data_IF_893096316301
#
_entry.id   IF_893096316301
#
_cell.length_a   1.000
_cell.length_b   1.000
_cell.length_c   1.000
_cell.angle_alpha   90.00
_cell.angle_beta   90.00
_cell.angle_gamma   90.00
#
_symmetry.space_group_name_H-M   'P 1'
#
loop_
_entity.id
_entity.type
_entity.pdbx_description
1 polymer ?
#
# COMPACT_ATOMS: atom_id res chain seq x y z
N UNK A 1 81.36 -49.89 0.85
CA UNK A 1 82.58 -49.67 0.85
C UNK A 1 82.21 -47.92 0.28
N UNK A 2 82.24 -47.29 1.60
CA UNK A 2 83.01 -46.05 1.67
C UNK A 2 82.15 -45.04 1.90
N UNK A 3 81.66 -44.35 2.55
CA UNK A 3 81.89 -43.40 3.76
C UNK A 3 81.88 -41.96 2.91
N UNK A 4 81.22 -41.19 3.13
CA UNK A 4 81.66 -39.70 3.75
C UNK A 4 80.56 -39.03 4.01
N UNK A 5 80.01 -38.38 5.67
CA UNK A 5 79.74 -37.29 6.22
C UNK A 5 81.00 -36.27 6.31
N UNK A 6 80.61 -34.92 7.16
CA UNK A 6 79.60 -34.04 6.96
C UNK A 6 80.12 -32.92 6.67
N UNK A 7 79.42 -32.06 6.76
CA UNK A 7 79.40 -30.48 7.34
C UNK A 7 78.19 -29.67 7.43
N UNK A 8 77.98 -28.88 8.57
CA UNK A 8 77.31 -28.41 9.10
C UNK A 8 77.40 -26.99 8.91
N UNK A 9 76.42 -25.96 8.22
CA UNK A 9 76.48 -24.78 7.97
C UNK A 9 74.85 -23.66 8.41
N UNK A 10 75.05 -23.51 9.59
CA UNK A 10 74.44 -22.28 10.35
C UNK A 10 73.88 -21.38 9.65
N UNK A 11 72.29 -21.01 9.22
CA UNK A 11 71.93 -20.03 8.87
C UNK A 11 72.06 -18.99 10.04
N UNK A 12 72.98 -17.48 9.72
CA UNK A 12 72.69 -16.29 10.55
C UNK A 12 71.09 -15.50 10.67
N UNK A 13 70.78 -15.18 11.80
CA UNK A 13 69.54 -14.79 12.59
C UNK A 13 69.69 -13.14 11.78
N UNK A 14 68.59 -13.15 11.21
CA UNK A 14 67.85 -11.41 10.57
C UNK A 14 66.90 -11.35 11.85
N UNK A 15 66.94 -10.48 12.45
CA UNK A 15 66.02 -9.95 13.26
C UNK A 15 64.61 -9.51 13.08
N UNK A 16 63.48 -9.62 13.92
CA UNK A 16 62.73 -8.71 13.34
C UNK A 16 61.91 -7.51 13.46
N UNK A 17 61.43 -7.25 11.90
CA UNK A 17 61.37 -6.11 11.11
C UNK A 17 59.55 -5.32 12.34
N UNK A 18 60.38 -4.33 12.83
CA UNK A 18 58.98 -3.83 13.50
C UNK A 18 58.13 -3.22 12.53
N UNK A 19 56.56 -4.00 12.61
CA UNK A 19 55.07 -3.64 12.34
C UNK A 19 54.47 -2.66 12.91
N UNK A 20 54.50 -1.38 12.62
CA UNK A 20 53.83 -0.71 13.57
C UNK A 20 51.97 -1.28 13.43
N UNK A 21 51.58 -1.39 14.42
CA UNK A 21 50.45 -1.62 15.27
C UNK A 21 49.34 -0.96 14.60
N UNK A 22 48.61 -1.18 13.47
CA UNK A 22 47.71 -0.84 12.79
C UNK A 22 46.55 0.38 13.35
N UNK A 23 46.37 0.73 13.48
CA UNK A 23 45.26 2.20 14.78
C UNK A 23 44.29 1.46 14.58
N UNK A 24 43.41 0.80 15.22
CA UNK A 24 41.84 0.56 15.94
C UNK A 24 41.36 1.79 15.43
N UNK A 25 40.12 1.93 14.35
CA UNK A 25 39.60 2.63 14.66
C UNK A 25 38.23 2.66 16.13
N UNK A 26 38.27 3.74 16.67
CA UNK A 26 37.77 4.09 17.90
C UNK A 26 35.96 2.76 17.27
N UNK A 27 35.81 2.16 17.75
CA UNK A 27 34.74 1.73 18.31
C UNK A 27 33.17 2.75 18.61
N UNK A 28 32.83 3.28 17.68
CA UNK A 28 31.50 3.77 17.85
C UNK A 28 30.12 2.95 18.12
N UNK A 29 29.93 3.48 19.19
CA UNK A 29 28.44 2.62 19.81
C UNK A 29 27.39 2.83 19.14
N UNK A 30 26.80 2.27 18.81
CA UNK A 30 25.60 2.46 17.49
C UNK A 30 24.85 3.03 18.44
N UNK A 31 23.81 4.09 17.77
CA UNK A 31 22.74 4.99 19.35
C UNK A 31 21.78 3.25 19.11
N UNK A 32 21.47 3.36 20.11
CA UNK A 32 20.46 2.42 20.73
C UNK A 32 19.07 3.55 20.10
N UNK A 33 18.56 2.56 19.24
CA UNK A 33 17.23 3.20 18.77
C UNK A 33 16.03 3.05 20.49
N UNK A 34 15.61 4.13 20.62
CA UNK A 34 14.72 3.82 21.49
C UNK A 34 13.21 3.71 20.88
N UNK A 35 13.00 3.22 19.61
CA UNK A 35 11.49 2.88 19.56
C UNK A 35 11.28 1.62 19.26
N UNK A 36 10.11 0.93 19.19
CA UNK A 36 10.11 -0.38 18.39
C UNK A 36 10.08 -0.39 16.58
N UNK A 37 9.76 1.12 16.29
CA UNK A 37 9.69 0.93 14.42
C UNK A 37 10.61 2.52 13.90
N UNK A 38 11.28 2.19 13.20
CA UNK A 38 12.15 3.58 12.75
C UNK A 38 11.40 4.40 12.19
N UNK A 39 11.86 5.64 12.82
CA UNK A 39 10.79 6.58 12.19
C UNK A 39 11.15 7.44 10.95
N UNK A 40 12.21 7.05 10.64
CA UNK A 40 12.79 7.49 8.85
C UNK A 40 12.05 6.56 7.71
N UNK A 41 12.04 7.00 6.96
CA UNK A 41 11.46 6.32 5.25
C UNK A 41 12.66 5.72 5.12
N UNK A 42 13.78 5.45 4.60
CA UNK A 42 15.08 4.71 4.49
C UNK A 42 15.46 3.64 5.65
N UNK A 43 15.18 4.52 6.93
CA UNK A 43 15.36 3.73 8.25
C UNK A 43 14.64 2.21 7.75
N UNK A 44 12.93 2.45 7.40
CA UNK A 44 12.49 1.56 7.49
C UNK A 44 12.38 0.78 6.30
N UNK A 45 12.70 0.94 5.40
CA UNK A 45 12.55 0.09 3.97
C UNK A 45 14.18 0.45 3.41
N UNK A 46 15.04 -0.41 3.98
CA UNK A 46 16.50 -0.40 3.75
C UNK A 46 16.12 -1.45 2.58
N UNK A 47 15.55 -2.01 2.36
CA UNK A 47 15.52 -2.82 1.00
C UNK A 47 15.26 -2.01 -0.21
N UNK A 48 15.01 -0.69 -0.03
CA UNK A 48 14.61 -0.10 -1.27
C UNK A 48 16.14 0.26 -1.37
N UNK A 49 17.13 0.69 -0.61
CA UNK A 49 18.60 1.18 -0.71
C UNK A 49 19.37 0.89 -2.34
N UNK A 50 19.78 1.39 -2.67
CA UNK A 50 20.70 1.38 -4.18
C UNK A 50 21.62 0.29 -3.71
N UNK A 51 21.89 -0.97 -2.28
CA UNK A 51 22.30 -1.71 -2.33
C UNK A 51 21.79 -2.42 -1.04
N UNK A 52 21.09 -2.91 -1.21
CA UNK A 52 20.31 -3.78 -0.50
C UNK A 52 21.36 -5.10 0.39
N UNK A 53 20.66 -5.05 1.73
CA UNK A 53 21.76 -5.90 2.17
C UNK A 53 21.29 -7.69 2.04
N UNK A 54 21.59 -8.52 1.54
CA UNK A 54 20.86 -10.12 1.04
C UNK A 54 20.76 -10.79 2.27
N UNK A 55 21.31 -10.55 3.55
CA UNK A 55 21.00 -11.18 4.45
C UNK A 55 19.58 -10.71 5.37
N UNK A 56 19.50 -9.17 5.34
CA UNK A 56 18.27 -8.39 5.32
C UNK A 56 16.56 -8.75 4.45
N UNK A 57 17.20 -9.08 3.09
CA UNK A 57 15.95 -9.61 2.28
C UNK A 57 15.68 -10.93 2.75
N UNK A 58 16.76 -11.65 3.18
CA UNK A 58 16.06 -13.26 3.43
C UNK A 58 15.80 -13.47 4.57
N UNK A 59 15.96 -12.26 6.04
CA UNK A 59 15.39 -12.22 6.94
C UNK A 59 13.82 -11.74 6.83
N UNK A 60 13.18 -10.96 5.97
CA UNK A 60 12.22 -10.41 5.85
C UNK A 60 11.69 -11.43 4.83
N UNK A 61 11.79 -12.14 3.96
CA UNK A 61 11.33 -13.57 3.65
C UNK A 61 10.88 -14.22 4.16
N UNK A 62 12.04 -15.22 5.26
CA UNK A 62 11.94 -15.79 6.30
C UNK A 62 10.37 -15.10 7.61
N UNK A 63 10.51 -14.07 7.77
CA UNK A 63 9.57 -13.37 8.47
C UNK A 63 8.02 -13.30 7.80
N UNK A 64 8.22 -14.33 6.10
CA UNK A 64 6.84 -14.23 5.73
C UNK A 64 6.28 -12.52 5.10
N UNK A 65 7.46 -11.94 5.23
CA UNK A 65 6.89 -10.02 5.23
C UNK A 65 7.25 -10.03 3.89
N UNK A 66 6.73 -9.30 2.68
CA UNK A 66 7.26 -8.67 1.48
C UNK A 66 8.69 -8.18 1.56
N UNK A 67 8.95 -8.17 0.35
CA UNK A 67 10.70 -7.54 0.55
C UNK A 67 10.55 -6.10 0.48
N UNK A 68 9.69 -5.44 0.11
CA UNK A 68 8.84 -3.96 0.14
C UNK A 68 8.82 -3.48 1.66
N UNK A 69 9.43 -4.28 2.67
CA UNK A 69 9.19 -3.81 3.99
C UNK A 69 7.88 -4.42 4.79
N UNK A 70 8.12 -4.97 5.59
CA UNK A 70 7.05 -4.70 6.80
C UNK A 70 5.41 -5.09 6.73
N UNK A 71 5.43 -5.07 5.45
CA UNK A 71 3.84 -5.37 5.32
C UNK A 71 3.61 -7.02 4.82
N UNK A 72 2.60 -7.51 6.05
CA UNK A 72 1.73 -8.79 5.84
C UNK A 72 0.77 -7.89 5.07
N UNK A 73 0.15 -8.31 3.93
CA UNK A 73 -1.54 -7.94 3.28
C UNK A 73 -2.43 -8.56 4.41
N UNK A 74 -3.45 -7.34 4.65
CA UNK A 74 -4.18 -7.39 5.57
C UNK A 74 -5.19 -8.27 5.19
N UNK A 75 -5.59 -9.46 6.04
CA UNK A 75 -6.52 -9.95 5.66
C UNK A 75 -6.67 -11.22 4.81
N UNK A 76 -5.25 -11.60 4.67
CA UNK A 76 -5.16 -12.56 3.70
C UNK A 76 -5.51 -13.98 4.07
N UNK A 77 -5.46 -14.55 5.20
CA UNK A 77 -6.46 -16.17 5.65
C UNK A 77 -7.54 -15.82 4.57
N UNK A 78 -8.04 -14.75 5.52
CA UNK A 78 -9.41 -14.73 4.98
C UNK A 78 -10.05 -14.30 3.65
N UNK A 79 -8.92 -13.42 3.36
CA UNK A 79 -9.31 -13.33 1.52
C UNK A 79 -9.13 -14.82 0.75
N UNK A 80 -8.09 -15.37 1.52
CA UNK A 80 -7.61 -16.81 0.18
C UNK A 80 -8.80 -17.62 0.72
N UNK A 81 -9.26 -17.64 1.83
CA UNK A 81 -10.07 -18.58 2.28
C UNK A 81 -11.34 -18.65 1.24
N UNK A 82 -12.09 -17.37 1.24
CA UNK A 82 -13.21 -16.94 0.72
C UNK A 82 -12.94 -17.11 -0.74
N UNK A 83 -12.02 -16.37 -1.65
CA UNK A 83 -11.94 -16.55 -2.95
C UNK A 83 -11.58 -17.76 -3.27
N UNK A 84 -10.67 -19.20 -2.58
CA UNK A 84 -10.59 -19.91 -3.09
C UNK A 84 -10.20 -20.36 -4.52
N UNK A 85 -8.86 -19.85 -4.59
CA UNK A 85 -8.47 -19.63 -6.27
C UNK A 85 -7.97 -21.23 -6.39
N UNK A 86 -8.65 -21.78 -7.30
CA UNK A 86 -8.15 -22.85 -8.07
C UNK A 86 -7.58 -23.17 -9.16
N UNK A 87 -7.05 -23.99 -9.90
CA UNK A 87 -6.02 -24.18 -10.48
C UNK A 87 -7.11 -24.60 -11.95
N UNK A 88 -6.73 -23.71 -12.99
CA UNK A 88 -7.16 -22.92 -14.37
C UNK A 88 -8.12 -22.21 -14.12
N UNK A 89 -8.36 -21.56 -12.93
CA UNK A 89 -9.21 -20.45 -12.70
C UNK A 89 -8.48 -18.94 -13.44
N UNK A 90 -9.47 -17.95 -13.54
CA UNK A 90 -9.08 -16.57 -14.10
C UNK A 90 -9.57 -15.93 -13.16
N UNK A 91 -8.71 -14.87 -12.54
CA UNK A 91 -8.46 -14.34 -11.64
C UNK A 91 -8.38 -12.57 -11.44
N UNK A 92 -9.08 -11.74 -10.89
CA UNK A 92 -8.17 -10.26 -10.56
C UNK A 92 -8.28 -9.72 -9.48
N UNK A 93 -7.13 -9.17 -9.57
CA UNK A 93 -6.22 -8.57 -8.72
C UNK A 93 -6.89 -6.78 -9.12
N UNK A 94 -7.50 -5.83 -8.19
CA UNK A 94 -7.28 -4.36 -9.33
C UNK A 94 -6.98 -3.55 -8.76
N UNK A 95 -6.05 -4.33 -7.17
CA UNK A 95 -5.01 -2.93 -6.39
C UNK A 95 -4.02 -3.79 -6.36
N UNK A 96 -2.74 -4.36 -7.26
CA UNK A 96 -1.90 -4.84 -7.30
C UNK A 96 -1.12 -4.35 -6.05
N UNK A 97 -0.78 -3.28 -6.14
CA UNK A 97 0.30 -2.43 -4.72
C UNK A 97 1.71 -3.48 -4.88
N UNK A 98 2.08 -4.02 -3.86
CA UNK A 98 2.92 -4.74 -3.73
C UNK A 98 3.05 -6.19 -4.16
N UNK A 99 1.64 -6.67 -4.37
CA UNK A 99 1.86 -8.11 -5.02
C UNK A 99 1.60 -8.68 -4.08
N UNK A 100 1.38 -8.66 -2.37
CA UNK A 100 1.20 -9.21 -1.50
C UNK A 100 -0.30 -10.19 -1.62
N UNK A 101 -0.94 -10.22 -1.93
CA UNK A 101 -2.14 -10.63 -2.32
C UNK A 101 -2.15 -11.56 -3.47
N UNK A 102 -1.63 -10.84 -4.81
CA UNK A 102 -1.62 -11.47 -5.67
C UNK A 102 -0.47 -12.42 -6.17
N UNK A 103 0.32 -12.58 -4.87
CA UNK A 103 1.38 -13.81 -5.20
C UNK A 103 0.86 -15.13 -4.41
N UNK A 104 -0.23 -14.87 -3.61
CA UNK A 104 -0.65 -16.00 -2.86
C UNK A 104 -2.03 -16.29 -3.51
N UNK A 105 -2.88 -15.40 -4.57
CA UNK A 105 -3.60 -15.58 -5.62
C UNK A 105 -3.01 -16.41 -7.23
N UNK A 106 -1.96 -16.10 -7.22
CA UNK A 106 -1.23 -17.00 -8.09
C UNK A 106 -0.95 -18.28 -7.65
N UNK A 107 -0.27 -18.41 -6.57
CA UNK A 107 0.08 -20.19 -6.16
C UNK A 107 -0.88 -21.11 -6.05
N UNK A 108 -2.38 -20.02 -5.69
CA UNK A 108 -3.49 -21.37 -5.76
C UNK A 108 -3.96 -21.49 -6.95
N UNK A 109 -3.78 -20.47 -8.10
CA UNK A 109 -4.24 -20.26 -9.09
C UNK A 109 -3.64 -21.57 -10.21
N UNK A 110 -2.54 -22.14 -9.41
CA UNK A 110 -1.60 -23.31 -10.82
C UNK A 110 -1.77 -24.12 -10.53
N UNK A 111 -1.89 -25.56 -11.52
CA UNK A 111 -1.69 -24.95 -12.66
C UNK A 111 -2.56 -24.49 -13.40
N UNK A 112 -2.09 -24.12 -14.93
CA UNK A 112 -2.79 -23.28 -16.02
C UNK A 112 -4.01 -21.75 -14.91
N UNK A 113 -4.08 -21.13 -14.33
CA UNK A 113 -4.69 -20.27 -13.83
C UNK A 113 -3.90 -19.03 -14.39
N UNK A 114 -4.53 -17.76 -14.45
CA UNK A 114 -4.29 -16.79 -14.71
C UNK A 114 -4.78 -15.58 -13.88
N UNK A 115 -4.01 -14.59 -13.78
CA UNK A 115 -4.12 -13.88 -12.97
C UNK A 115 -4.09 -12.38 -13.68
N UNK A 116 -5.23 -11.41 -13.87
CA UNK A 116 -4.97 -9.75 -14.09
C UNK A 116 -4.38 -9.64 -12.84
N UNK A 117 -3.66 -8.11 -12.99
CA UNK A 117 -3.61 -7.34 -11.81
C UNK A 117 -3.67 -6.33 -12.45
N UNK A 118 -4.28 -4.98 -11.88
CA UNK A 118 -4.23 -3.42 -11.78
C UNK A 118 -3.35 -3.06 -11.11
N UNK A 119 -3.31 -1.55 -11.59
CA UNK A 119 -2.96 -0.61 -10.40
C UNK A 119 -2.46 0.74 -10.89
N UNK A 120 -2.55 2.27 -10.53
CA UNK A 120 -2.83 3.68 -11.19
C UNK A 120 -1.22 3.64 -10.83
N UNK A 121 -0.39 3.51 -9.88
CA UNK A 121 1.17 3.92 -9.12
C UNK A 121 1.43 3.65 -10.40
N UNK A 122 2.20 4.58 -10.95
CA UNK A 122 3.53 4.18 -12.52
C UNK A 122 4.98 4.40 -11.33
N UNK A 123 4.96 4.55 -10.04
CA UNK A 123 6.43 4.43 -9.78
C UNK A 123 6.33 2.69 -8.78
N UNK A 124 5.42 2.69 -8.26
CA UNK A 124 5.16 0.76 -7.75
C UNK A 124 5.10 -0.21 -8.49
N UNK A 125 4.25 0.00 -9.77
CA UNK A 125 3.76 -1.01 -10.98
C UNK A 125 4.99 -1.50 -11.14
N UNK A 126 6.07 -1.05 -12.00
CA UNK A 126 7.34 -1.85 -12.34
C UNK A 126 7.92 -2.79 -11.34
N UNK A 127 8.59 -1.94 -9.77
CA UNK A 127 8.66 -2.94 -9.02
C UNK A 127 8.35 -4.08 -8.43
N UNK A 128 7.13 -4.08 -8.55
CA UNK A 128 6.11 -5.28 -8.03
C UNK A 128 6.31 -6.01 -9.18
N UNK A 129 6.14 -5.86 -10.41
CA UNK A 129 6.19 -6.81 -11.73
C UNK A 129 7.45 -7.33 -11.51
N UNK A 130 8.66 -6.68 -11.67
CA UNK A 130 9.78 -7.43 -11.13
C UNK A 130 9.97 -8.57 -10.35
N UNK A 131 9.09 -8.02 -9.29
CA UNK A 131 9.61 -8.68 -7.90
C UNK A 131 8.71 -10.06 -8.44
N UNK A 132 7.14 -10.43 -8.37
CA UNK A 132 6.40 -11.16 -9.27
C UNK A 132 6.93 -12.05 -10.59
N UNK A 133 7.48 -11.23 -11.51
CA UNK A 133 8.09 -12.47 -12.31
C UNK A 133 9.32 -12.80 -11.73
N UNK A 134 10.55 -12.25 -10.87
CA UNK A 134 11.20 -13.03 -10.50
C UNK A 134 11.09 -14.53 -9.07
N UNK A 135 9.85 -14.30 -9.05
CA UNK A 135 9.23 -15.17 -8.23
C UNK A 135 8.63 -16.75 -9.31
N UNK A 136 8.71 -16.01 -10.32
CA UNK A 136 8.69 -17.09 -11.67
C UNK A 136 7.64 -17.27 -12.38
N UNK A 137 6.06 -16.33 -11.70
CA UNK A 137 4.85 -16.11 -12.33
C UNK A 137 5.38 -15.46 -13.81
N UNK A 138 5.00 -16.13 -15.08
CA UNK A 138 5.34 -16.04 -16.13
C UNK A 138 3.82 -14.74 -16.95
N UNK A 139 4.45 -14.83 -18.21
CA UNK A 139 3.54 -13.67 -18.69
C UNK A 139 2.06 -14.63 -19.41
N UNK A 140 2.40 -16.11 -19.21
CA UNK A 140 1.18 -16.58 -19.04
C UNK A 140 0.23 -16.60 -18.22
N UNK A 141 1.02 -16.70 -17.19
CA UNK A 141 0.13 -16.71 -15.51
C UNK A 141 -0.79 -15.29 -14.82
N UNK A 142 0.53 -14.33 -14.98
CA UNK A 142 0.02 -13.25 -14.86
C UNK A 142 0.19 -11.91 -15.77
N UNK A 143 -0.62 -11.13 -15.99
CA UNK A 143 -1.12 -10.04 -16.78
C UNK A 143 -1.42 -9.02 -16.38
N UNK A 144 -0.34 -7.69 -16.09
CA UNK A 144 -0.18 -6.69 -15.31
C UNK A 144 -0.45 -5.74 -16.00
N UNK A 145 -1.68 -4.78 -16.16
CA UNK A 145 -1.34 -3.31 -16.34
C UNK A 145 -1.59 -2.10 -15.72
N UNK A 146 -1.76 -1.23 -15.93
CA UNK A 146 -1.49 0.06 -15.45
C UNK A 146 -3.10 0.75 -15.35
N UNK A 147 -3.86 0.50 -14.87
CA UNK A 147 -5.30 0.81 -14.92
C UNK A 147 -6.13 1.46 -13.68
N UNK A 148 -6.84 2.05 -13.48
CA UNK A 148 -7.66 2.21 -12.48
C UNK A 148 -8.26 1.15 -12.31
N UNK A 149 -9.25 0.63 -11.51
CA UNK A 149 -10.08 -0.93 -10.71
C UNK A 149 -10.67 -0.59 -11.45
N UNK A 150 -11.30 0.90 -11.57
CA UNK A 150 -12.84 1.72 -12.03
C UNK A 150 -13.02 1.04 -13.70
N UNK A 151 -11.82 0.55 -14.61
CA UNK A 151 -11.05 0.14 -15.68
C UNK A 151 -11.39 -1.06 -16.47
N UNK A 152 -11.91 -2.28 -14.96
CA UNK A 152 -11.74 -3.66 -15.21
C UNK A 152 -12.50 -4.08 -16.16
N UNK A 153 -14.04 -3.85 -16.52
CA UNK A 153 -15.10 -4.11 -17.34
C UNK A 153 -14.35 -3.84 -18.60
N UNK A 154 -13.49 -2.77 -19.30
CA UNK A 154 -12.94 -2.38 -20.27
C UNK A 154 -11.87 -3.39 -20.82
N UNK A 155 -11.51 -4.06 -19.96
CA UNK A 155 -9.64 -4.09 -19.74
C UNK A 155 -10.21 -6.07 -19.37
N UNK A 156 -10.83 -6.38 -19.38
CA UNK A 156 -11.16 -7.65 -20.01
C UNK A 156 -11.71 -8.29 -21.26
N UNK A 157 -11.99 -7.37 -21.86
CA UNK A 157 -12.24 -7.61 -23.38
C UNK A 157 -10.67 -7.53 -24.01
N UNK A 158 -9.85 -6.58 -23.68
CA UNK A 158 -8.54 -6.18 -24.41
C UNK A 158 -7.77 -7.16 -24.13
N UNK A 159 -7.86 -8.19 -23.46
CA UNK A 159 -7.01 -9.18 -22.78
C UNK A 159 -7.53 -10.76 -23.35
N UNK A 160 -8.67 -10.92 -23.73
CA UNK A 160 -9.56 -12.00 -24.28
C UNK A 160 -10.53 -12.42 -23.78
N UNK A 161 -11.07 -11.61 -22.30
CA UNK A 161 -11.44 -12.34 -21.11
C UNK A 161 -13.07 -11.70 -21.55
N UNK A 162 -14.06 -12.22 -22.35
CA UNK A 162 -15.11 -11.33 -23.18
C UNK A 162 -16.41 -12.47 -21.49
N UNK A 163 -15.75 -13.20 -21.10
CA UNK A 163 -17.37 -14.00 -20.31
C UNK A 163 -16.72 -13.14 -18.89
N UNK A 164 -15.66 -12.94 -18.50
CA UNK A 164 -15.79 -12.25 -16.74
C UNK A 164 -14.77 -12.97 -15.95
N UNK A 165 -14.54 -13.08 -15.09
CA UNK A 165 -13.50 -14.09 -14.30
C UNK A 165 -14.49 -14.67 -13.44
N UNK A 166 -13.26 -15.65 -12.27
CA UNK A 166 -14.23 -16.71 -11.56
C UNK A 166 -13.83 -15.82 -10.33
N UNK A 167 -12.90 -15.09 -10.15
CA UNK A 167 -13.13 -14.34 -8.65
C UNK A 167 -11.88 -12.76 -8.99
N UNK A 168 -12.98 -11.90 -8.07
CA UNK A 168 -12.33 -10.37 -7.98
C UNK A 168 -11.95 -9.81 -6.86
N UNK A 169 -10.59 -9.59 -6.34
CA UNK A 169 -9.88 -8.93 -4.93
C UNK A 169 -9.98 -7.45 -5.31
N UNK A 170 -10.77 -6.32 -4.63
CA UNK A 170 -9.97 -5.13 -4.37
C UNK A 170 -9.27 -4.92 -2.80
N UNK A 171 -8.21 -4.84 -2.55
CA UNK A 171 -7.49 -4.10 -1.36
C UNK A 171 -7.42 -2.39 -1.52
N UNK A 172 -8.50 -2.04 -0.99
CA UNK A 172 -9.03 -0.69 -1.46
C UNK A 172 -7.67 0.31 -0.75
N UNK A 173 -7.64 1.12 -1.05
CA UNK A 173 -7.04 2.89 -0.71
C UNK A 173 -5.32 2.62 -0.76
N UNK A 174 -5.10 3.15 0.29
CA UNK A 174 -3.13 3.17 -0.01
C UNK A 174 -2.48 2.11 0.64
N UNK A 175 -1.20 1.83 -0.15
CA UNK A 175 -0.01 1.36 0.68
C UNK A 175 0.57 1.81 1.99
N UNK A 176 1.44 0.88 2.91
CA UNK A 176 2.03 2.38 3.93
C UNK A 176 3.47 2.39 3.63
N UNK A 177 3.83 2.02 1.82
CA UNK A 177 5.07 2.74 1.45
C UNK A 177 4.90 4.08 0.87
N UNK A 178 3.08 3.93 0.18
CA UNK A 178 3.12 5.54 -0.41
C UNK A 178 2.97 6.23 0.98
N UNK A 179 2.20 5.88 2.06
CA UNK A 179 1.80 6.78 3.22
C UNK A 179 3.26 7.49 3.79
N UNK A 180 4.00 6.68 4.11
CA UNK A 180 5.31 6.67 4.90
C UNK A 180 6.48 7.70 3.95
N UNK A 181 6.24 7.30 2.24
CA UNK A 181 7.05 8.27 1.59
C UNK A 181 6.72 9.90 1.61
N UNK A 182 7.68 10.87 2.05
CA UNK A 182 7.29 12.00 2.42
C UNK A 182 6.89 12.75 1.36
N UNK A 183 7.60 12.17 -0.06
CA UNK A 183 7.51 13.17 -1.65
C UNK A 183 6.58 12.67 -2.25
N UNK A 184 5.69 11.41 -1.40
CA UNK A 184 4.22 11.10 -2.30
C UNK A 184 3.25 12.63 -1.66
N UNK A 185 3.34 12.99 -0.30
CA UNK A 185 2.40 14.03 0.07
C UNK A 185 1.11 13.51 1.21
N UNK A 186 1.36 11.72 1.23
CA UNK A 186 -0.33 11.54 1.79
C UNK A 186 -0.30 12.08 3.47
N UNK A 187 0.77 11.95 3.95
CA UNK A 187 0.93 11.57 5.94
C UNK A 187 0.82 13.48 6.10
N UNK A 188 0.27 13.86 7.13
CA UNK A 188 1.00 14.65 7.97
C UNK A 188 2.12 14.64 9.13
N UNK A 189 2.63 13.34 9.27
CA UNK A 189 3.79 12.91 10.12
C UNK A 189 4.74 13.57 9.56
N UNK A 190 5.33 13.74 8.39
CA UNK A 190 6.15 13.90 7.36
C UNK A 190 6.02 14.99 6.98
N UNK A 191 7.22 16.29 6.55
CA UNK A 191 6.97 17.28 5.68
C UNK A 191 7.34 16.81 4.18
N UNK A 192 6.58 17.19 3.29
CA UNK A 192 7.15 16.78 2.06
C UNK A 192 5.92 18.06 0.92
N UNK A 193 6.39 17.86 -0.29
CA UNK A 193 5.40 18.36 -1.15
C UNK A 193 4.04 17.69 -1.43
N UNK A 194 3.00 18.98 -1.40
CA UNK A 194 1.60 18.41 -1.43
C UNK A 194 1.20 17.60 -2.43
N UNK A 195 1.27 16.74 -2.72
CA UNK A 195 0.84 15.98 -4.13
C UNK A 195 -0.26 14.96 -3.70
N UNK A 196 -0.56 13.83 -3.24
CA UNK A 196 -1.76 13.05 -2.76
C UNK A 196 -2.03 12.34 -3.72
N UNK A 197 -1.31 12.26 -5.44
CA UNK A 197 -1.77 11.50 -6.31
C UNK A 197 -1.05 10.55 -6.78
N UNK A 198 -2.03 9.58 -6.29
CA UNK A 198 -2.04 7.61 -6.79
C UNK A 198 -1.10 7.93 -7.94
N UNK A 199 -1.65 8.43 -8.87
CA UNK A 199 -1.07 8.39 -10.42
C UNK A 199 0.07 10.02 -10.14
N UNK A 200 1.05 10.60 -9.97
CA UNK A 200 1.39 11.25 -10.29
C UNK A 200 1.45 12.35 -11.66
N UNK A 201 1.24 11.16 -12.64
CA UNK A 201 1.40 12.01 -14.09
C UNK A 201 -0.10 12.23 -14.91
N UNK A 202 -1.06 11.94 -13.58
CA UNK A 202 -2.34 12.88 -14.41
C UNK A 202 -3.01 13.36 -13.37
N UNK A 203 -4.08 14.21 -12.84
CA UNK A 203 -4.93 15.00 -12.31
C UNK A 203 -3.64 16.28 -11.84
N UNK A 204 -4.75 16.89 -10.66
CA UNK A 204 -4.40 18.48 -9.88
C UNK A 204 -3.53 17.57 -8.27
N UNK A 205 -2.45 17.62 -8.34
CA UNK A 205 -1.46 17.86 -7.17
C UNK A 205 -3.32 18.35 -6.56
N UNK A 206 -2.68 18.13 -4.49
CA UNK A 206 -3.43 18.01 -3.78
C UNK A 206 -2.90 19.78 -3.51
N UNK A 207 -1.78 20.53 -4.20
CA UNK A 207 -1.62 21.50 -3.84
C UNK A 207 -2.67 22.64 -4.92
N UNK A 208 -2.53 21.77 -6.10
CA UNK A 208 -3.49 23.08 -7.02
C UNK A 208 -5.14 22.69 -6.69
N UNK A 209 -5.38 21.62 -6.85
CA UNK A 209 -6.61 21.16 -6.30
C UNK A 209 -6.99 21.91 -4.89
N UNK A 210 -6.72 21.68 -3.84
CA UNK A 210 -6.91 23.22 -2.80
C UNK A 210 -7.26 24.41 -3.60
N UNK A 211 -5.68 25.18 -3.83
CA UNK A 211 -5.93 26.44 -4.83
C UNK A 211 -7.40 26.54 -5.87
N UNK A 212 -7.68 25.78 -6.19
CA UNK A 212 -8.83 26.30 -7.24
C UNK A 212 -10.50 25.55 -6.68
N UNK A 213 -9.91 25.12 -5.32
CA UNK A 213 -11.53 24.63 -3.97
C UNK A 213 -12.06 25.95 -3.62
N UNK A 214 -13.37 25.34 -3.83
CA UNK A 214 -14.48 26.65 -3.30
C UNK A 214 -14.66 26.12 -1.62
N UNK A 215 -14.92 27.05 -1.14
CA UNK A 215 -15.85 26.55 0.19
C UNK A 215 -16.61 25.48 0.49
N UNK A 216 -17.72 25.48 -0.34
CA UNK A 216 -18.75 24.65 -0.49
C UNK A 216 -18.59 23.27 -0.59
N UNK A 217 -17.38 23.48 -2.04
CA UNK A 217 -17.29 22.21 -2.64
C UNK A 217 -15.97 21.38 -1.42
N UNK A 218 -15.13 22.67 -0.57
CA UNK A 218 -14.13 21.79 0.34
C UNK A 218 -15.23 21.26 1.35
N UNK A 219 -16.48 22.17 2.31
CA UNK A 219 -17.12 21.66 3.40
C UNK A 219 -17.41 20.27 3.07
N UNK A 220 -18.22 20.00 2.34
CA UNK A 220 -18.63 19.02 1.61
C UNK A 220 -17.61 17.75 1.35
N UNK A 221 -16.72 17.76 1.12
CA UNK A 221 -15.48 16.79 0.65
C UNK A 221 -15.03 16.37 1.99
N UNK A 222 -15.13 17.50 2.86
CA UNK A 222 -14.12 16.95 4.45
C UNK A 222 -15.84 16.13 5.12
N UNK A 223 -17.01 16.63 4.98
CA UNK A 223 -18.08 15.95 5.29
C UNK A 223 -18.23 14.32 4.50
N UNK A 224 -18.24 14.60 3.16
CA UNK A 224 -18.63 13.29 2.70
C UNK A 224 -17.36 12.22 2.50
N UNK A 225 -15.91 12.60 2.46
CA UNK A 225 -14.74 11.46 2.54
C UNK A 225 -14.43 11.24 4.06
N UNK A 226 -14.86 11.87 5.06
CA UNK A 226 -14.14 11.41 6.40
C UNK A 226 -14.92 11.91 7.52
N UNK A 227 -15.74 12.14 7.31
CA UNK A 227 -16.86 12.75 8.26
C UNK A 227 -16.71 13.33 9.44
N UNK A 228 -16.09 14.89 9.01
CA UNK A 228 -15.22 15.59 9.47
C UNK A 228 -16.44 16.41 10.36
N UNK A 229 -15.97 16.45 11.92
CA UNK A 229 -17.04 17.78 12.36
C UNK A 229 -16.98 19.08 12.28
N UNK A 230 -15.37 19.44 12.22
CA UNK A 230 -15.16 20.73 11.94
C UNK A 230 -15.06 21.09 10.44
N UNK A 231 -15.85 21.11 9.72
CA UNK A 231 -15.65 20.72 8.25
C UNK A 231 -15.65 22.28 7.58
N UNK A 232 -16.53 22.90 7.93
CA UNK A 232 -16.59 24.25 7.91
C UNK A 232 -15.52 25.28 8.61
N UNK A 233 -14.97 24.98 10.00
CA UNK A 233 -14.22 25.77 10.22
C UNK A 233 -12.98 25.13 9.52
N UNK A 234 -12.66 24.61 9.15
CA UNK A 234 -11.26 23.98 8.73
C UNK A 234 -11.42 24.77 7.18
N UNK A 235 -12.54 24.54 6.22
CA UNK A 235 -12.61 24.82 4.86
C UNK A 235 -12.39 26.29 4.73
N UNK A 236 -13.07 27.60 5.73
CA UNK A 236 -12.61 28.56 5.95
C UNK A 236 -11.45 29.15 6.11
N UNK A 237 -10.55 28.33 6.79
CA UNK A 237 -9.26 28.54 6.90
C UNK A 237 -8.15 28.03 5.96
N UNK A 238 -8.68 26.79 5.48
CA UNK A 238 -7.93 26.23 4.24
C UNK A 238 -8.24 27.15 2.79
N UNK A 239 -9.64 27.59 2.42
CA UNK A 239 -9.64 28.66 1.47
C UNK A 239 -9.31 29.60 1.74
N UNK A 240 -8.89 30.90 3.26
CA UNK A 240 -8.26 31.80 3.38
C UNK A 240 -6.74 31.87 2.69
N UNK A 241 -6.51 30.62 3.76
CA UNK A 241 -4.68 30.86 3.65
C UNK A 241 -4.63 30.13 1.96
N UNK A 242 -5.21 29.73 1.16
CA UNK A 242 -5.16 29.07 -0.31
C UNK A 242 -5.40 30.65 -0.90
N UNK A 243 -6.13 31.84 -0.61
CA UNK A 243 -6.21 32.81 -1.03
C UNK A 243 -5.22 33.87 -0.98
N UNK A 244 -4.26 33.89 -0.29
CA UNK A 244 -3.30 34.52 0.14
C UNK A 244 -1.87 33.96 -0.66
N UNK A 245 -2.00 32.76 -1.04
CA UNK A 245 -1.08 31.49 -1.45
C UNK A 245 -1.03 30.63 -1.32
N UNK A 246 -0.42 29.48 -2.42
CA UNK A 246 -0.61 27.81 -2.60
C UNK A 246 0.00 27.34 -1.00
N UNK A 247 -1.02 26.48 -0.71
CA UNK A 247 0.10 25.27 0.36
C UNK A 247 0.54 24.43 -0.30
N UNK A 248 2.01 24.62 -0.16
CA UNK A 248 2.43 23.98 -0.77
C UNK A 248 2.96 22.80 -0.55
N UNK A 249 3.11 22.22 1.15
CA UNK A 249 3.62 21.69 2.13
C UNK A 249 2.83 20.59 2.98
N UNK A 250 2.60 19.50 2.99
CA UNK A 250 2.09 18.89 3.83
C UNK A 250 2.36 19.52 5.15
N UNK A 251 2.99 19.88 5.52
CA UNK A 251 3.53 20.91 7.17
C UNK A 251 3.00 22.36 6.96
N UNK A 252 2.60 22.84 6.02
CA UNK A 252 1.76 23.91 5.81
C UNK A 252 0.40 23.63 6.00
N UNK A 253 0.20 22.47 5.46
CA UNK A 253 -1.97 22.32 5.36
C UNK A 253 -1.78 21.90 6.95
N UNK A 254 -1.04 20.79 7.40
CA UNK A 254 -0.81 20.48 9.19
C UNK A 254 -1.00 21.93 9.94
N UNK A 255 -0.49 22.85 9.30
CA UNK A 255 -0.39 24.03 10.43
C UNK A 255 -1.77 24.94 10.06
N UNK A 256 -1.93 25.10 9.16
CA UNK A 256 -3.44 25.46 8.22
C UNK A 256 -4.70 24.88 9.36
N UNK A 257 -4.48 23.34 9.41
CA UNK A 257 -5.56 22.80 9.85
C UNK A 257 -5.78 22.61 11.15
N UNK A 258 -4.67 23.04 11.75
CA UNK A 258 -4.20 22.94 13.34
C UNK A 258 -4.39 24.68 13.92
N UNK A 259 -4.68 25.58 13.05
CA UNK A 259 -4.73 26.87 13.56
C UNK A 259 -6.33 27.43 13.26
N UNK A 260 -7.24 26.18 12.60
CA UNK A 260 -8.99 26.07 12.86
C UNK A 260 -8.91 25.27 14.24
N UNK A 261 -8.37 24.25 14.63
CA UNK A 261 -8.87 23.73 16.20
C UNK A 261 -9.28 24.68 17.25
N UNK A 262 -10.15 24.29 18.11
CA UNK A 262 -10.55 24.91 19.01
C UNK A 262 -8.99 25.11 19.99
N UNK A 263 -9.18 25.40 20.68
CA UNK A 263 -8.06 25.72 22.03
C UNK A 263 -7.76 24.83 23.05
N UNK A 264 -8.92 23.94 23.46
CA UNK A 264 -9.09 22.91 24.35
C UNK A 264 -9.32 21.19 23.70
N UNK A 265 -8.68 21.63 22.22
CA UNK A 265 -9.18 20.12 21.24
C UNK A 265 -7.73 19.24 22.16
N UNK A 266 -8.10 17.93 22.34
CA UNK A 266 -7.97 16.97 23.15
C UNK A 266 -6.18 16.45 21.93
N UNK A 267 -4.85 15.95 22.14
CA UNK A 267 -4.06 15.74 21.39
C UNK A 267 -4.86 14.69 20.42
N UNK A 268 -5.39 13.57 20.79
CA UNK A 268 -6.32 12.78 20.42
C UNK A 268 -6.66 13.19 19.18
N UNK A 269 -7.72 14.08 19.99
CA UNK A 269 -8.86 14.58 18.75
C UNK A 269 -8.07 16.06 17.81
N UNK A 270 -7.03 16.28 17.84
CA UNK A 270 -6.15 17.01 16.74
C UNK A 270 -5.74 15.87 15.67
N UNK A 271 -4.95 14.76 16.51
CA UNK A 271 -4.52 13.39 15.52
C UNK A 271 -5.41 13.36 14.80
N UNK A 272 -6.73 12.90 15.17
CA UNK A 272 -7.57 12.37 14.38
C UNK A 272 -8.23 13.47 13.17
N UNK A 273 -8.45 14.47 13.56
CA UNK A 273 -8.96 15.62 12.36
C UNK A 273 -7.47 15.67 11.64
N UNK A 274 -6.42 15.74 11.67
CA UNK A 274 -5.51 15.72 10.69
C UNK A 274 -5.24 14.56 9.96
N UNK A 275 -5.59 13.13 10.28
CA UNK A 275 -5.73 12.29 9.58
C UNK A 275 -7.14 12.22 8.98
N UNK A 276 -8.63 12.77 9.44
CA UNK A 276 -9.71 13.05 8.57
C UNK A 276 -9.41 14.00 7.66
N UNK A 277 -9.00 15.12 7.61
CA UNK A 277 -8.41 16.01 6.65
C UNK A 277 -7.62 15.62 5.48
N UNK A 278 -6.47 14.77 5.70
CA UNK A 278 -5.63 14.31 5.07
C UNK A 278 -6.52 13.26 3.86
N UNK A 279 -7.16 12.37 4.89
CA UNK A 279 -7.86 11.37 3.96
C UNK A 279 -8.78 11.68 2.85
N UNK A 280 -9.75 12.82 3.05
CA UNK A 280 -11.23 13.36 2.61
C UNK A 280 -10.00 14.46 1.38
N UNK A 281 -9.23 15.07 1.65
CA UNK A 281 -8.37 15.28 0.57
C UNK A 281 -7.80 14.80 -0.65
N UNK A 282 -6.89 13.48 0.12
CA UNK A 282 -7.07 12.29 -1.18
C UNK A 282 -7.90 11.94 -1.50
N UNK A 283 -8.52 11.40 -1.10
CA UNK A 283 -9.81 10.85 -1.89
C UNK A 283 -10.59 11.70 -3.07
N UNK A 284 -10.62 13.14 -2.42
CA UNK A 284 -11.20 14.29 -3.52
C UNK A 284 -10.09 14.42 -4.75
N UNK A 285 -8.21 14.64 -4.70
CA UNK A 285 -7.61 13.88 -5.24
C UNK A 285 -7.78 12.82 -6.43
N UNK A 286 -8.12 12.16 -5.64
CA UNK A 286 -7.81 10.63 -6.50
C UNK A 286 -9.54 10.13 -7.40
N UNK A 287 -10.46 10.44 -7.10
CA UNK A 287 -11.99 10.90 -7.65
C UNK A 287 -12.01 9.32 -6.75
N UNK A 288 -11.63 8.74 -5.81
CA UNK A 288 -11.90 7.51 -5.07
C UNK A 288 -13.49 6.97 -5.08
N UNK A 289 -14.34 7.75 -4.28
CA UNK A 289 -15.08 7.50 -4.48
C UNK A 289 -16.45 7.32 -5.62
N UNK A 290 -16.01 8.18 -6.89
CA UNK A 290 -16.38 7.73 -8.15
C UNK A 290 -15.69 6.68 -8.68
N UNK A 291 -14.40 6.70 -8.54
CA UNK A 291 -13.70 5.02 -9.16
C UNK A 291 -14.50 4.11 -8.85
N UNK A 292 -15.03 4.09 -7.06
CA UNK A 292 -15.37 2.57 -6.77
C UNK A 292 -16.69 2.57 -7.03
N UNK A 293 -17.28 3.41 -6.77
CA UNK A 293 -18.91 3.91 -7.52
C UNK A 293 -19.36 2.98 -9.40
N UNK A 294 -18.28 3.64 -9.73
CA UNK A 294 -17.88 3.19 -11.31
C UNK A 294 -17.62 1.77 -11.59
N UNK A 295 -16.69 0.93 -10.75
CA UNK A 295 -16.36 -0.14 -10.06
C UNK A 295 -17.10 -1.16 -10.03
N UNK A 296 -17.98 -0.79 -8.34
CA UNK A 296 -19.03 -1.59 -8.07
C UNK A 296 -20.21 -1.88 -9.50
N UNK A 297 -20.39 -0.56 -9.98
CA UNK A 297 -21.96 -0.78 -11.05
C UNK A 297 -20.98 -1.80 -11.84
N UNK A 298 -19.92 -2.13 -12.34
CA UNK A 298 -19.64 -2.72 -13.58
C UNK A 298 -19.29 -3.98 -12.88
N UNK A 299 -18.96 -4.40 -11.70
CA UNK A 299 -18.44 -5.45 -11.24
C UNK A 299 -19.28 -6.71 -11.40
N UNK A 300 -20.57 -6.61 -11.41
CA UNK A 300 -21.34 -7.84 -11.81
C UNK A 300 -20.84 -8.54 -13.33
N UNK A 301 -20.90 -7.47 -14.24
CA UNK A 301 -20.82 -7.93 -15.18
C UNK A 301 -18.84 -8.42 -15.96
N UNK A 302 -18.71 -8.39 -14.91
CA UNK A 302 -16.86 -8.86 -14.86
C UNK A 302 -16.79 -10.03 -14.42
N UNK A 303 -17.57 -10.49 -13.61
CA UNK A 303 -17.72 -12.03 -12.85
C UNK A 303 -18.12 -12.94 -13.76
N UNK A 304 -18.37 -14.11 -13.71
CA UNK A 304 -18.78 -15.60 -14.33
C UNK A 304 -19.85 -15.46 -13.23
N UNK A 305 -21.20 -16.36 -13.69
CA UNK A 305 -22.21 -17.04 -12.84
C UNK A 305 -20.96 -17.70 -11.79
N UNK A 306 -21.46 -17.84 -10.44
CA UNK A 306 -20.56 -18.09 -9.47
C UNK A 306 -19.38 -17.46 -9.04
N UNK A 307 -19.09 -16.39 -9.57
CA UNK A 307 -17.83 -15.65 -9.48
C UNK A 307 -17.81 -15.10 -7.96
N UNK A 308 -16.75 -14.99 -7.39
CA UNK A 308 -16.63 -14.41 -6.01
C UNK A 308 -15.64 -13.09 -5.78
N UNK A 309 -16.30 -12.23 -5.11
CA UNK A 309 -15.82 -10.90 -5.10
C UNK A 309 -15.49 -10.99 -3.68
N UNK A 310 -14.02 -10.61 -3.37
CA UNK A 310 -13.66 -9.81 -1.85
C UNK A 310 -13.24 -8.17 -1.91
N UNK A 311 -13.84 -7.16 -1.28
CA UNK A 311 -13.41 -6.53 -1.50
C UNK A 311 -12.70 -5.70 0.48
N UNK A 312 -11.70 -5.44 0.61
CA UNK A 312 -11.32 -4.93 1.87
C UNK A 312 -11.64 -2.87 1.44
N UNK A 313 -11.78 -2.95 2.82
CA UNK A 313 -12.16 -1.18 3.02
C UNK A 313 -11.36 -0.99 4.45
N UNK A 314 -10.72 0.86 4.42
CA UNK A 314 -10.12 1.42 5.18
C UNK A 314 -10.96 2.31 5.82
N UNK A 315 -11.93 2.71 5.58
CA UNK A 315 -12.54 3.52 6.02
C UNK A 315 -14.15 3.64 5.91
N UNK A 316 -14.89 4.29 6.53
CA UNK A 316 -16.60 4.32 6.35
C UNK A 316 -16.86 4.68 5.65
N UNK A 317 -16.75 5.58 4.73
CA UNK A 317 -16.71 5.67 3.34
C UNK A 317 -16.59 4.78 2.03
N UNK A 318 -15.90 4.19 2.12
CA UNK A 318 -16.01 2.72 1.01
C UNK A 318 -16.29 1.78 1.30
N UNK A 319 -16.48 1.72 2.75
CA UNK A 319 -17.46 0.51 3.81
C UNK A 319 -18.91 0.35 3.38
N UNK A 320 -19.14 2.18 3.46
CA UNK A 320 -20.80 2.17 3.02
C UNK A 320 -21.08 2.04 1.64
N UNK A 321 -20.74 2.21 0.88
CA UNK A 321 -20.61 2.27 -0.58
C UNK A 321 -20.41 0.54 -1.31
N UNK A 322 -19.86 -0.17 -0.48
CA UNK A 322 -19.56 -1.76 -0.96
C UNK A 322 -20.91 -2.73 -0.27
N UNK A 323 -20.94 -1.94 1.12
CA UNK A 323 -22.27 -2.46 1.51
C UNK A 323 -23.67 -2.23 1.33
N UNK A 324 -23.51 -0.98 0.71
CA UNK A 324 -24.76 -0.60 0.17
C UNK A 324 -25.24 -1.49 -0.99
N UNK A 325 -23.85 -1.60 -2.25
CA UNK A 325 -23.99 -2.57 -3.45
C UNK A 325 -24.55 -3.17 -3.25
N UNK A 326 -23.39 -4.68 -2.32
CA UNK A 326 -23.58 -6.24 -2.04
C UNK A 326 -25.25 -6.41 -2.15
N UNK A 327 -25.75 -5.33 -0.48
CA UNK A 327 -26.70 -5.40 0.35
C UNK A 327 -28.11 -5.44 -0.77
N UNK A 328 -28.16 -4.39 -2.16
CA UNK A 328 -29.23 -4.08 -3.10
C UNK A 328 -29.14 -5.15 -3.88
N UNK A 329 -27.56 -5.94 -4.86
CA UNK A 329 -27.55 -6.33 -5.52
C UNK A 329 -27.84 -8.11 -4.97
N UNK A 330 -27.66 -8.39 -3.65
CA UNK A 330 -28.77 -9.38 -3.33
C UNK A 330 -29.76 -9.08 -3.54
N UNK A 331 -30.56 -8.35 -2.90
CA UNK A 331 -31.84 -8.17 -3.07
C UNK A 331 -32.56 -8.25 -4.31
N UNK A 332 -32.00 -7.77 -5.50
CA UNK A 332 -32.35 -7.38 -6.87
C UNK A 332 -31.90 -8.84 -7.52
N UNK A 333 -31.30 -9.99 -6.93
CA UNK A 333 -30.55 -11.12 -7.24
C UNK A 333 -29.82 -11.15 -8.23
N UNK A 334 -28.88 -10.27 -7.92
CA UNK A 334 -27.55 -10.17 -8.50
C UNK A 334 -26.56 -11.09 -8.42
N UNK A 335 -26.77 -10.97 -6.92
CA UNK A 335 -25.52 -11.55 -6.15
C UNK A 335 -26.83 -12.85 -5.06
N UNK A 336 -25.96 -14.13 -5.30
CA UNK A 336 -27.13 -14.74 -4.17
C UNK A 336 -26.81 -15.40 -2.86
N UNK A 337 -25.70 -14.61 -2.99
CA UNK A 337 -25.00 -14.36 -1.31
C UNK A 337 -23.76 -13.25 -1.13
N UNK A 338 -24.07 -12.52 0.21
CA UNK A 338 -23.19 -11.71 0.31
C UNK A 338 -22.63 -12.12 2.14
N UNK A 339 -21.49 -11.13 2.30
CA UNK A 339 -21.35 -11.76 3.70
C UNK A 339 -21.91 -11.18 5.04
N UNK A 340 -22.67 -12.25 5.62
CA UNK A 340 -23.54 -11.55 6.54
C UNK A 340 -22.79 -10.40 7.70
N UNK A 341 -22.00 -10.44 7.76
CA UNK A 341 -21.07 -9.52 8.89
C UNK A 341 -19.54 -9.16 8.27
N UNK A 342 -19.45 -7.87 9.10
CA UNK A 342 -17.96 -7.30 8.50
C UNK A 342 -16.89 -8.39 8.77
N UNK A 343 -15.68 -8.90 7.77
CA UNK A 343 -14.98 -9.67 8.71
C UNK A 343 -13.76 -8.88 8.78
N UNK A 344 -13.04 -8.55 10.03
CA UNK A 344 -11.99 -7.50 10.78
C UNK A 344 -10.58 -8.47 10.93
N UNK A 345 -9.66 -7.70 11.09
CA UNK A 345 -8.51 -8.31 11.31
C UNK A 345 -8.26 -9.02 12.51
N UNK A 346 -7.27 -9.80 12.99
CA UNK A 346 -7.47 -10.34 14.54
C UNK A 346 -6.53 -9.62 15.41
N UNK A 347 -6.72 -10.05 15.95
CA UNK A 347 -5.95 -9.20 17.00
C UNK A 347 -4.34 -8.98 17.54
N UNK A 348 -3.81 -10.33 16.46
CA UNK A 348 -2.46 -10.44 16.63
C UNK A 348 -2.15 -9.97 15.41
N UNK A 349 -2.83 -9.50 14.18
CA UNK A 349 -2.51 -8.65 12.71
C UNK A 349 -2.78 -7.47 13.46
N UNK A 350 -3.44 -6.86 13.95
CA UNK A 350 -3.52 -5.50 14.80
C UNK A 350 -2.42 -5.28 15.84
N UNK A 351 -2.17 -6.33 16.44
CA UNK A 351 -0.30 -5.99 16.85
C UNK A 351 0.71 -5.77 16.31
N UNK A 352 0.66 -6.47 14.81
CA UNK A 352 1.37 -6.35 14.18
C UNK A 352 1.53 -5.38 13.02
N UNK A 353 0.58 -5.21 12.69
CA UNK A 353 0.32 -4.18 11.70
C UNK A 353 -0.92 -2.94 12.40
N UNK A 354 -0.86 -2.38 13.37
CA UNK A 354 -1.61 -1.49 13.65
C UNK A 354 -2.25 -0.28 12.16
N UNK A 355 -1.95 -0.67 11.31
CA UNK A 355 -2.68 -0.46 9.87
C UNK A 355 -4.05 -1.17 9.82
N UNK A 356 -4.09 -2.31 10.05
CA UNK A 356 -4.91 -3.11 9.75
C UNK A 356 -6.33 -3.04 10.71
N UNK A 357 -6.47 -2.18 11.63
CA UNK A 357 -7.31 -1.78 12.44
C UNK A 357 -8.66 -1.34 11.79
N UNK A 358 -8.54 -0.20 10.97
CA UNK A 358 -9.17 -0.12 10.27
C UNK A 358 -9.84 -0.62 9.05
N UNK A 359 -9.37 -2.01 8.61
CA UNK A 359 -9.93 -3.20 7.55
C UNK A 359 -11.00 -3.87 7.62
N UNK A 360 -11.76 -3.91 6.49
CA UNK A 360 -13.15 -4.50 6.81
C UNK A 360 -13.47 -5.17 5.97
N UNK A 361 -13.69 -6.52 5.46
CA UNK A 361 -13.47 -7.24 3.98
C UNK A 361 -15.22 -8.07 4.04
N UNK A 362 -15.48 -7.38 2.90
CA UNK A 362 -16.88 -7.75 2.51
C UNK A 362 -16.36 -8.24 1.18
N UNK A 363 -17.54 -9.39 1.11
CA UNK A 363 -17.97 -10.59 -0.30
C UNK A 363 -18.84 -10.85 -0.71
N UNK A 364 -19.18 -11.02 -1.90
CA UNK A 364 -20.36 -11.41 -2.42
C UNK A 364 -20.36 -12.59 -3.75
N UNK A 365 -21.18 -13.21 -3.53
CA UNK A 365 -21.09 -14.34 -4.76
C UNK A 365 -22.32 -13.94 -5.93
N UNK A 366 -21.66 -14.02 -7.65
CA UNK A 366 -22.74 -13.73 -8.73
C UNK A 366 -24.04 -14.79 -8.19
N UNK A 367 -24.81 -14.50 -8.52
CA UNK A 367 -26.22 -15.78 -9.20
C UNK A 367 -25.31 -16.25 -10.13
#
# INVERSE_FOLDING_TARGET
MTDDEPTSEEPTSEGPTDQEPAKEKPFRRRQRYRGTHPRNFNEKYKELSASPDPETIAKLIDSGKTPAGQHRPILVTETLEFLAPQPGERGADVTLGHGGHSERLLTGLQPGGQLLALDVDALQLPLTEERLRGLGFGTKTLTIRRCNFAGLAGMLPQIGWHDGVDFVLADLGLSSMQIDNPARGFSYKYDGPLDMRMNPERGLSARDWLKRCRFEKLVRVLIDGSDEPLAEQIAAVLVEVSSRGPINTTGQLRLAIESALPEDITEAGRRSTLARVFQAIRIAVNEEFSALDTFLRCLPGCLLPGGRVAILSFHSGEDRRVKHHFRDGFRSGVYREIAPDIIRPTGQEIRANSRAASAKMRWAIRS
#
